data_IF_409803657174
#
_entry.id   IF_409803657174
#
_cell.length_a   1.000
_cell.length_b   1.000
_cell.length_c   1.000
_cell.angle_alpha   90.00
_cell.angle_beta   90.00
_cell.angle_gamma   90.00
#
_symmetry.space_group_name_H-M   'P 1'
#
loop_
_entity.id
_entity.type
_entity.pdbx_description
1 polymer ?
#
# COMPACT_ATOMS: atom_id res chain seq x y z
N UNK A 1 -5.89 -9.72 14.66
CA UNK A 1 -5.02 -9.45 13.62
C UNK A 1 -5.87 -8.07 12.74
N UNK A 2 -5.03 -7.17 13.26
CA UNK A 2 -4.96 -5.75 12.62
C UNK A 2 -4.63 -5.50 11.55
N UNK A 3 -4.97 -5.04 10.23
CA UNK A 3 -4.85 -5.38 8.72
C UNK A 3 -3.98 -3.46 8.44
N UNK A 4 -3.04 -3.53 7.86
CA UNK A 4 -2.71 -2.48 6.80
C UNK A 4 -3.38 -3.12 5.47
N UNK A 5 -3.30 -2.02 4.26
CA UNK A 5 -3.46 -1.57 2.76
C UNK A 5 -2.63 -1.54 2.14
N UNK A 6 -1.77 -2.05 1.23
CA UNK A 6 -0.97 -1.36 0.28
C UNK A 6 -1.73 -0.87 -0.89
N UNK A 7 -1.42 0.20 -0.93
CA UNK A 7 -2.02 1.41 -1.99
C UNK A 7 -1.04 0.98 -3.20
N UNK A 8 -0.99 0.36 -4.58
CA UNK A 8 -0.15 -0.12 -6.00
C UNK A 8 -0.59 1.02 -6.80
N UNK A 9 0.11 1.04 -7.81
CA UNK A 9 -0.45 1.42 -9.01
C UNK A 9 -1.21 0.74 -9.77
N UNK A 10 -2.56 1.43 -10.01
CA UNK A 10 -3.26 0.16 -10.45
C UNK A 10 -3.66 0.65 -11.99
N UNK A 11 -4.45 0.28 -12.85
CA UNK A 11 -4.37 0.34 -14.36
C UNK A 11 -4.47 1.75 -14.37
N UNK A 12 -4.27 2.48 -15.70
CA UNK A 12 -4.17 3.59 -15.60
C UNK A 12 -5.38 4.46 -15.57
N UNK A 13 -5.56 5.65 -15.45
CA UNK A 13 -6.37 6.20 -15.59
C UNK A 13 -7.51 6.46 -16.76
N UNK A 14 -8.64 6.57 -16.64
CA UNK A 14 -9.50 6.33 -17.76
C UNK A 14 -9.00 7.12 -18.95
N UNK A 15 -8.91 6.11 -20.58
CA UNK A 15 -8.19 7.03 -21.36
C UNK A 15 -7.08 6.85 -21.55
N UNK A 16 -5.96 5.88 -21.62
CA UNK A 16 -4.62 5.39 -21.58
C UNK A 16 -4.66 3.97 -21.94
N UNK A 17 -4.04 4.09 -23.04
CA UNK A 17 -4.16 2.53 -23.08
C UNK A 17 -3.30 1.39 -21.92
N UNK A 18 -4.43 0.25 -21.99
CA UNK A 18 -3.83 -0.18 -21.05
C UNK A 18 -2.56 -1.20 -21.17
N UNK A 19 -1.20 -0.78 -20.52
CA UNK A 19 -0.35 -1.89 -20.87
C UNK A 19 -0.89 -3.30 -19.92
N UNK A 20 -0.96 -4.58 -20.15
CA UNK A 20 -1.01 -5.58 -19.58
C UNK A 20 0.24 -6.21 -19.19
N UNK A 21 1.26 -6.17 -20.05
CA UNK A 21 2.89 -6.35 -18.82
C UNK A 21 3.13 -5.05 -18.05
N UNK A 22 3.38 -4.24 -18.11
CA UNK A 22 3.79 -3.17 -17.15
C UNK A 22 2.74 -3.11 -15.90
N UNK A 23 1.19 -3.23 -16.25
CA UNK A 23 0.08 -3.88 -15.16
C UNK A 23 0.66 -5.18 -14.16
N UNK A 24 0.95 -6.07 -15.32
CA UNK A 24 1.41 -7.45 -13.93
C UNK A 24 3.09 -7.47 -13.29
N UNK A 25 3.74 -6.25 -13.53
CA UNK A 25 5.04 -5.95 -13.09
C UNK A 25 4.60 -5.18 -11.70
N UNK A 26 3.96 -4.10 -11.84
CA UNK A 26 3.14 -3.53 -10.65
C UNK A 26 2.35 -4.44 -9.80
N UNK A 27 1.59 -5.14 -10.20
CA UNK A 27 0.90 -6.86 -9.03
C UNK A 27 1.75 -7.07 -8.82
N UNK A 28 3.32 -8.22 -9.12
CA UNK A 28 4.55 -8.98 -8.96
C UNK A 28 5.29 -8.14 -7.99
N UNK A 29 5.51 -7.06 -8.13
CA UNK A 29 5.94 -6.30 -7.44
C UNK A 29 4.99 -5.97 -5.82
N UNK A 30 3.70 -5.36 -5.83
CA UNK A 30 3.13 -5.30 -5.01
C UNK A 30 2.90 -6.31 -3.96
N UNK A 31 2.96 -7.55 -4.31
CA UNK A 31 2.45 -8.92 -4.32
C UNK A 31 4.57 -9.02 -3.29
N UNK A 32 5.13 -9.06 -3.68
CA UNK A 32 6.37 -9.82 -3.18
C UNK A 32 6.54 -8.47 -1.65
N UNK A 33 6.30 -7.67 -2.16
CA UNK A 33 6.58 -6.43 -1.22
C UNK A 33 5.44 -7.10 0.05
N UNK A 34 4.20 -7.49 -0.31
CA UNK A 34 3.10 -7.53 0.82
C UNK A 34 3.49 -9.21 1.73
N UNK A 35 3.81 -9.42 0.80
CA UNK A 35 4.59 -10.67 0.99
C UNK A 35 5.87 -11.09 2.03
N UNK A 36 6.82 -10.47 2.07
CA UNK A 36 7.86 -10.32 2.64
C UNK A 36 7.74 -9.45 4.03
N UNK A 37 6.77 -8.28 3.36
CA UNK A 37 6.47 -7.65 4.88
C UNK A 37 5.63 -8.38 5.79
N UNK A 38 4.47 -9.49 5.32
CA UNK A 38 3.85 -10.76 6.13
C UNK A 38 5.25 -11.21 6.77
N UNK A 39 5.34 -12.11 5.84
CA UNK A 39 6.42 -12.67 6.37
C UNK A 39 7.25 -12.48 7.79
N UNK A 40 7.62 -11.35 7.84
CA UNK A 40 8.27 -10.30 8.94
C UNK A 40 7.50 -10.18 10.13
N UNK A 41 6.27 -10.14 9.88
CA UNK A 41 4.78 -10.11 11.03
C UNK A 41 5.07 -11.62 11.70
N UNK A 42 4.81 -12.36 11.07
CA UNK A 42 4.84 -13.70 11.51
C UNK A 42 6.46 -14.26 12.68
N UNK A 43 7.17 -13.37 11.70
CA UNK A 43 8.59 -13.81 12.61
C UNK A 43 8.83 -13.16 13.64
N UNK A 44 8.22 -11.99 13.26
CA UNK A 44 8.41 -11.18 14.89
C UNK A 44 7.38 -11.31 15.74
N UNK A 45 6.31 -12.19 15.68
CA UNK A 45 4.99 -12.35 16.20
C UNK A 45 3.75 -11.13 16.22
N UNK A 46 4.38 -10.11 15.50
CA UNK A 46 3.44 -9.11 15.18
C UNK A 46 1.91 -9.26 14.95
N UNK A 47 0.45 -8.92 15.80
CA UNK A 47 -0.69 -9.00 14.85
C UNK A 47 -1.11 -8.10 13.99
N UNK A 48 -0.34 -8.35 12.89
CA UNK A 48 -0.80 -7.26 11.78
C UNK A 48 -0.92 -8.91 10.02
N UNK A 49 -1.44 -8.00 9.27
CA UNK A 49 -1.31 -8.48 7.79
C UNK A 49 -1.63 -7.48 7.05
N UNK A 50 -0.59 -7.40 5.73
CA UNK A 50 -0.98 -6.60 4.84
C UNK A 50 -1.35 -7.19 3.35
N UNK A 51 -2.63 -6.30 3.02
CA UNK A 51 -3.67 -6.72 2.04
C UNK A 51 -3.22 -5.53 0.87
N UNK A 52 -3.36 -5.98 -0.66
CA UNK A 52 -3.35 -5.15 -1.78
C UNK A 52 -4.61 -5.08 -1.79
N UNK A 53 -4.84 -3.62 -2.68
CA UNK A 53 -5.66 -3.05 -2.32
C UNK A 53 -6.24 -3.18 -3.90
N UNK A 54 -7.24 -3.54 -3.88
CA UNK A 54 -8.71 -3.52 -4.92
C UNK A 54 -9.91 -2.73 -5.19
N UNK A 55 -9.59 -1.98 -4.29
CA UNK A 55 -11.04 -0.90 -4.42
C UNK A 55 -11.42 -0.19 -5.24
N UNK A 56 -10.66 -0.40 -6.60
CA UNK A 56 -10.78 0.57 -7.95
C UNK A 56 -10.94 1.92 -7.27
N UNK A 57 -9.68 2.17 -6.80
CA UNK A 57 -10.09 3.70 -6.35
C UNK A 57 -10.88 4.24 -5.60
N UNK A 58 -11.85 3.47 -4.38
CA UNK A 58 -12.40 4.02 -3.74
C UNK A 58 -11.86 4.29 -2.01
N UNK A 59 -12.26 5.75 -2.06
CA UNK A 59 -11.73 6.58 -0.15
C UNK A 59 -11.85 5.63 0.33
N UNK A 60 -13.24 5.74 0.06
CA UNK A 60 -14.56 4.55 1.73
C UNK A 60 -14.02 3.29 2.19
N UNK A 61 -13.38 2.30 0.92
CA UNK A 61 -12.81 1.31 0.60
C UNK A 61 -11.00 1.40 1.68
N UNK A 62 -10.62 1.65 1.13
CA UNK A 62 -9.12 2.53 1.33
C UNK A 62 -8.95 2.53 2.95
N UNK A 63 -9.96 4.15 3.31
CA UNK A 63 -9.63 4.41 4.44
C UNK A 63 -10.70 3.68 5.20
N UNK A 64 -11.41 2.50 4.92
CA UNK A 64 -12.11 1.77 6.17
C UNK A 64 -11.62 1.52 7.74
N UNK A 65 -12.80 1.74 8.75
CA UNK A 65 -11.78 1.24 9.64
C UNK A 65 -11.52 0.13 10.11
N UNK A 66 -11.53 -0.63 9.14
CA UNK A 66 -11.24 -2.10 8.91
C UNK A 66 -9.31 -2.23 9.25
N UNK A 67 -9.36 -1.36 8.64
CA UNK A 67 -7.23 -0.29 8.12
C UNK A 67 -6.81 0.03 9.49
N UNK A 68 -5.73 -0.23 10.01
CA UNK A 68 -5.16 0.32 11.07
C UNK A 68 -4.18 1.62 10.08
N UNK A 69 -3.98 0.87 8.88
CA UNK A 69 -2.68 1.87 8.41
C UNK A 69 -2.99 1.57 6.88
N UNK A 70 -3.16 2.60 5.72
CA UNK A 70 -2.38 3.02 4.69
C UNK A 70 -1.15 3.34 3.96
N UNK A 71 -0.36 2.09 2.91
CA UNK A 71 0.83 2.15 2.58
C UNK A 71 0.85 2.57 1.62
N UNK A 72 1.58 3.72 1.32
CA UNK A 72 1.27 3.58 -0.49
C UNK A 72 2.26 3.91 -1.16
N UNK A 73 2.39 2.50 -2.07
CA UNK A 73 3.86 2.71 -3.21
C UNK A 73 4.10 3.59 -3.44
N UNK A 74 5.59 4.01 -3.99
CA UNK A 74 6.09 5.47 -4.67
C UNK A 74 5.77 5.86 -5.99
N UNK A 75 5.04 4.57 -6.82
CA UNK A 75 4.95 4.18 -7.84
C UNK A 75 3.20 4.53 -8.34
N UNK A 76 3.04 4.69 -6.65
CA UNK A 76 0.94 5.28 -7.27
C UNK A 76 1.20 7.16 -6.84
N UNK A 77 1.98 7.77 -7.73
CA UNK A 77 1.79 8.61 -7.58
C UNK A 77 0.70 9.73 -7.38
N UNK A 78 0.37 9.31 -8.88
CA UNK A 78 -1.45 10.29 -8.86
C UNK A 78 -1.92 10.22 -7.82
N UNK A 79 -2.26 8.92 -7.38
CA UNK A 79 -3.17 8.27 -6.42
C UNK A 79 -2.84 9.10 -4.96
N UNK A 80 -1.33 8.60 -4.80
CA UNK A 80 -0.58 9.38 -3.63
C UNK A 80 -1.12 11.43 -3.50
N UNK A 81 -1.20 11.66 -4.47
CA UNK A 81 -1.26 13.18 -4.90
C UNK A 81 -3.05 13.22 -4.45
N UNK A 82 -3.40 12.54 -5.07
CA UNK A 82 -5.56 13.19 -5.20
C UNK A 82 -5.94 12.69 -3.25
N UNK A 83 -5.07 11.72 -3.10
CA UNK A 83 -5.78 10.85 -1.38
C UNK A 83 -4.61 12.21 -1.03
N UNK A 84 -3.88 12.61 -0.70
CA UNK A 84 -2.82 14.25 -0.04
C UNK A 84 -4.01 14.98 0.19
N UNK A 85 -4.65 15.12 -1.35
CA UNK A 85 -5.56 16.47 -0.81
C UNK A 85 -6.83 15.89 -0.12
N UNK A 86 -7.37 15.04 -0.77
CA UNK A 86 -9.38 14.37 0.32
C UNK A 86 -9.10 13.95 1.12
N UNK A 87 -8.06 13.42 1.70
CA UNK A 87 -7.82 12.78 3.20
C UNK A 87 -6.77 13.49 4.11
N UNK A 88 -6.66 14.65 4.32
CA UNK A 88 -5.86 15.38 5.42
C UNK A 88 -6.69 15.20 6.72
N UNK A 89 -7.68 14.88 6.70
CA UNK A 89 -8.38 14.63 7.83
C UNK A 89 -8.48 13.18 8.24
N UNK A 90 -8.30 12.37 7.53
CA UNK A 90 -8.92 10.66 8.26
C UNK A 90 -7.60 10.42 9.16
N UNK A 91 -8.41 9.56 10.13
CA UNK A 91 -7.47 9.52 11.27
C UNK A 91 -7.11 8.40 10.91
N UNK A 92 -7.05 7.21 10.30
CA UNK A 92 -6.01 6.18 9.95
C UNK A 92 -4.42 6.32 9.61
N UNK A 93 -3.81 6.29 9.77
CA UNK A 93 -2.54 6.31 9.85
C UNK A 93 -2.12 5.98 8.08
N UNK A 94 -1.04 7.05 7.66
CA UNK A 94 -0.45 7.06 5.80
C UNK A 94 0.35 6.99 6.23
N UNK A 95 1.51 5.87 5.33
CA UNK A 95 2.74 5.88 5.09
C UNK A 95 3.54 5.92 3.73
N UNK A 96 3.82 6.94 3.11
CA UNK A 96 4.75 7.37 1.90
C UNK A 96 5.70 6.59 1.45
N UNK A 97 5.92 5.36 1.39
CA UNK A 97 6.68 4.43 0.78
C UNK A 97 8.25 4.50 0.12
N UNK A 98 9.29 5.40 0.72
CA UNK A 98 10.40 5.25 -0.26
C UNK A 98 10.63 4.26 -1.51
N UNK A 99 11.39 5.07 -2.68
CA UNK A 99 11.53 3.94 -3.32
C UNK A 99 12.21 2.99 -3.08
N UNK A 100 13.47 2.81 -2.62
CA UNK A 100 14.16 1.72 -1.94
C UNK A 100 13.84 0.86 -1.19
N UNK A 101 12.60 1.09 -0.08
CA UNK A 101 11.58 0.58 0.76
C UNK A 101 10.93 -0.54 -0.01
N UNK A 102 10.27 0.10 -1.19
CA UNK A 102 9.34 -0.68 -1.64
C UNK A 102 10.06 -1.38 -2.38
N UNK A 103 10.67 -1.22 -3.48
CA UNK A 103 11.25 -2.46 -4.73
C UNK A 103 12.63 -3.26 -3.93
N UNK A 104 13.30 -2.93 -2.66
CA UNK A 104 13.60 -3.82 -2.20
C UNK A 104 13.67 -4.39 -0.94
N UNK A 105 12.38 -4.14 -0.52
CA UNK A 105 11.65 -4.92 0.74
C UNK A 105 12.25 -4.38 1.76
N UNK A 106 12.62 -3.00 1.90
CA UNK A 106 13.49 -3.02 3.34
C UNK A 106 12.12 -2.35 4.15
N UNK A 107 11.64 -3.14 5.19
CA UNK A 107 10.10 -3.21 5.97
C UNK A 107 10.85 -3.16 7.06
N UNK A 108 11.66 -2.74 7.62
CA UNK A 108 12.20 -2.16 9.11
C UNK A 108 11.17 -1.01 9.80
N UNK A 109 11.27 0.04 8.84
CA UNK A 109 10.70 1.39 9.47
C UNK A 109 9.64 1.08 8.91
N UNK A 110 8.45 0.66 8.67
CA UNK A 110 6.93 0.30 8.13
C UNK A 110 6.74 -0.68 9.23
N UNK A 111 7.56 -1.76 9.71
CA UNK A 111 7.39 -2.39 11.06
C UNK A 111 7.02 -1.34 12.01
N UNK A 112 8.36 -0.71 11.97
CA UNK A 112 8.27 0.28 13.52
C UNK A 112 6.43 0.60 13.05
N UNK A 113 6.68 1.52 12.53
CA UNK A 113 5.92 3.01 12.23
C UNK A 113 4.66 1.86 12.68
N UNK A 114 4.12 0.76 12.32
CA UNK A 114 3.12 -0.02 12.39
C UNK A 114 2.75 -0.38 14.08
N UNK A 115 4.01 -0.52 14.41
CA UNK A 115 3.91 -0.43 15.96
C UNK A 115 3.81 0.59 16.77
N UNK A 116 4.43 1.68 17.01
CA UNK A 116 3.67 2.71 16.90
C UNK A 116 2.13 3.01 17.13
#
# INVERSE_FOLDING_TARGET
MKKCILVWQGPGIEGEPYNPVEYAVHVRKAKKFAETLNRYFVEKNMDYNCVLDKSACSLDEIFSPQYQAVLFAPEAKTRQWLYKKEVQNEIVKKYYLEYMEYNSAQIEKVAEFLSE
#
